data_IF_387339616419
#
_entry.id   IF_387339616419
#
_cell.length_a   1.000
_cell.length_b   1.000
_cell.length_c   1.000
_cell.angle_alpha   90.00
_cell.angle_beta   90.00
_cell.angle_gamma   90.00
#
_symmetry.space_group_name_H-M   'P 1'
#
loop_
_entity.id
_entity.type
_entity.pdbx_description
1 polymer ?
#
# COMPACT_ATOMS: atom_id res chain seq x y z
N UNK A 1 -9.92 8.59 -20.91
CA UNK A 1 -8.93 9.22 -20.71
C UNK A 1 -8.05 9.11 -19.78
N UNK A 2 -6.30 8.45 -19.59
CA UNK A 2 -6.07 7.83 -18.77
C UNK A 2 -5.98 8.48 -17.72
N UNK A 3 -6.46 7.74 -16.09
CA UNK A 3 -5.85 9.03 -15.03
C UNK A 3 -4.66 8.52 -14.35
N UNK A 4 -4.41 9.22 -13.24
CA UNK A 4 -3.04 9.50 -12.96
C UNK A 4 -2.77 7.99 -12.31
N UNK A 5 -3.85 7.79 -11.20
CA UNK A 5 -3.74 5.84 -10.51
C UNK A 5 -3.56 5.19 -11.25
N UNK A 6 -4.09 5.17 -12.97
CA UNK A 6 -4.34 4.20 -13.98
C UNK A 6 -2.70 4.18 -14.72
N UNK A 7 -2.52 5.08 -15.01
CA UNK A 7 -0.66 5.74 -15.54
C UNK A 7 0.22 4.72 -13.92
N UNK A 8 -0.08 5.05 -12.51
CA UNK A 8 0.78 4.80 -11.68
C UNK A 8 0.78 3.34 -11.95
N UNK A 9 -0.58 2.77 -12.27
CA UNK A 9 -0.56 1.26 -11.66
C UNK A 9 -0.01 0.43 -13.04
N UNK A 10 0.14 1.14 -13.99
CA UNK A 10 0.66 0.82 -15.30
C UNK A 10 2.17 0.81 -15.00
N UNK A 11 2.97 1.95 -14.81
CA UNK A 11 4.09 1.78 -14.26
C UNK A 11 4.63 0.97 -13.10
N UNK A 12 4.05 0.65 -11.97
CA UNK A 12 4.90 -0.34 -11.09
C UNK A 12 4.19 -1.39 -11.31
N UNK A 13 3.53 -1.87 -12.44
CA UNK A 13 2.91 -3.40 -13.18
C UNK A 13 4.44 -3.48 -13.96
N UNK A 14 4.40 -2.27 -15.24
CA UNK A 14 5.45 -2.93 -16.19
C UNK A 14 6.82 -2.83 -15.36
N UNK A 15 7.26 -2.11 -14.32
CA UNK A 15 8.21 -2.07 -13.76
C UNK A 15 8.83 -3.54 -12.80
N UNK A 16 7.70 -4.15 -12.52
CA UNK A 16 7.86 -5.65 -11.91
C UNK A 16 7.94 -6.54 -12.98
N UNK A 17 7.45 -6.17 -14.04
CA UNK A 17 7.43 -7.43 -14.83
C UNK A 17 8.70 -6.81 -15.73
N UNK A 18 9.49 -6.24 -15.79
CA UNK A 18 10.55 -6.21 -16.61
C UNK A 18 10.08 -5.20 -17.94
N UNK A 19 8.85 -5.18 -18.02
CA UNK A 19 8.28 -4.13 -19.20
C UNK A 19 9.16 -2.90 -19.45
N UNK A 20 8.81 -2.22 -20.66
CA UNK A 20 9.30 -0.66 -20.66
C UNK A 20 7.66 -0.15 -21.17
N UNK A 21 7.60 0.70 -20.78
CA UNK A 21 6.44 1.93 -20.74
C UNK A 21 6.27 3.05 -21.52
N UNK A 22 5.37 3.61 -22.38
CA UNK A 22 5.22 4.95 -22.96
C UNK A 22 3.76 4.94 -22.80
N UNK A 23 3.42 5.79 -21.92
CA UNK A 23 2.24 6.17 -21.61
C UNK A 23 2.37 7.55 -20.89
N UNK A 24 0.67 8.75 -21.56
CA UNK A 24 0.94 10.06 -20.91
C UNK A 24 -0.55 10.36 -20.64
N UNK A 25 -0.81 11.18 -20.02
CA UNK A 25 -2.07 12.07 -19.90
C UNK A 25 -1.02 13.83 -19.59
N UNK A 26 -2.23 14.36 -19.39
CA UNK A 26 -1.65 15.89 -19.28
C UNK A 26 -1.21 16.74 -18.09
N UNK A 27 -0.76 15.55 -16.83
CA UNK A 27 0.00 15.95 -15.72
C UNK A 27 1.41 14.56 -15.71
N UNK A 28 1.08 13.57 -16.19
CA UNK A 28 2.38 12.82 -16.17
C UNK A 28 2.80 11.77 -17.37
N UNK A 29 3.59 11.61 -17.25
CA UNK A 29 4.04 10.46 -18.37
C UNK A 29 5.10 9.52 -17.62
N UNK A 30 4.86 8.05 -17.91
CA UNK A 30 5.27 7.17 -17.88
C UNK A 30 6.19 6.82 -18.74
N UNK A 31 7.70 6.72 -18.43
CA UNK A 31 8.60 6.24 -20.34
C UNK A 31 9.74 5.28 -19.53
N UNK A 32 9.92 4.38 -20.54
CA UNK A 32 11.73 4.38 -20.24
C UNK A 32 12.51 5.13 -20.77
N UNK A 33 13.62 5.28 -19.90
CA UNK A 33 15.00 5.66 -20.52
C UNK A 33 15.90 4.79 -20.56
N UNK A 34 16.88 4.54 -21.14
CA UNK A 34 17.71 3.56 -20.84
C UNK A 34 17.15 2.25 -20.63
N UNK A 35 17.46 1.69 -19.41
CA UNK A 35 17.34 0.88 -18.81
C UNK A 35 16.23 0.95 -17.22
N UNK A 36 15.76 1.93 -17.41
CA UNK A 36 14.37 2.21 -16.12
C UNK A 36 13.59 2.81 -16.48
N UNK A 37 12.26 2.50 -15.94
CA UNK A 37 11.31 3.38 -15.97
C UNK A 37 11.23 4.16 -15.03
N UNK A 38 10.27 5.46 -15.36
CA UNK A 38 10.17 6.60 -14.79
C UNK A 38 9.12 7.17 -15.06
N UNK A 39 8.25 7.59 -13.86
CA UNK A 39 7.48 8.72 -13.97
C UNK A 39 8.07 9.96 -13.59
N UNK A 40 6.99 10.90 -15.06
CA UNK A 40 7.50 12.51 -14.68
C UNK A 40 6.51 13.32 -14.45
N UNK A 41 5.94 13.86 -13.67
CA UNK A 41 5.43 14.96 -13.34
C UNK A 41 5.80 16.26 -14.46
N UNK A 42 4.68 17.18 -15.26
CA UNK A 42 4.68 17.91 -15.97
C UNK A 42 5.68 19.11 -15.43
N UNK A 43 5.04 19.56 -14.12
CA UNK A 43 5.84 20.68 -13.45
C UNK A 43 7.12 20.19 -12.60
N UNK A 44 7.12 18.98 -11.92
CA UNK A 44 8.00 18.52 -10.61
C UNK A 44 9.30 18.01 -11.81
N UNK A 45 8.78 17.69 -12.83
CA UNK A 45 9.82 16.68 -13.10
C UNK A 45 9.83 14.88 -12.83
N UNK A 46 10.89 14.55 -12.44
CA UNK A 46 10.80 12.86 -12.39
C UNK A 46 10.34 12.54 -10.64
N UNK A 47 8.66 11.94 -10.64
CA UNK A 47 8.81 12.14 -9.38
C UNK A 47 8.88 10.06 -8.75
N UNK A 48 9.17 9.64 -10.34
CA UNK A 48 9.55 7.84 -9.56
C UNK A 48 10.39 7.16 -10.67
N UNK A 49 11.13 6.28 -10.25
CA UNK A 49 11.70 5.58 -11.24
C UNK A 49 12.23 3.69 -10.50
N UNK A 50 12.07 3.31 -11.22
CA UNK A 50 12.35 1.73 -11.33
C UNK A 50 13.47 0.97 -12.52
N UNK A 51 14.51 0.59 -11.71
CA UNK A 51 15.38 -0.08 -12.61
C UNK A 51 15.17 -1.44 -13.29
N UNK A 52 15.16 -1.70 -14.48
CA UNK A 52 14.72 -2.85 -15.21
C UNK A 52 15.92 -4.01 -15.04
N UNK A 53 16.71 -3.84 -14.89
CA UNK A 53 18.11 -4.71 -14.65
C UNK A 53 18.25 -5.52 -13.36
N UNK A 54 17.86 -4.68 -12.42
CA UNK A 54 17.71 -5.55 -11.06
C UNK A 54 16.76 -6.99 -11.07
N UNK A 55 17.56 -7.70 -10.15
CA UNK A 55 16.60 -8.94 -10.27
C UNK A 55 15.26 -8.92 -8.82
N UNK A 56 15.41 -7.87 -8.10
CA UNK A 56 14.53 -7.58 -7.61
C UNK A 56 13.62 -5.82 -7.72
N UNK A 57 12.53 -5.64 -8.44
CA UNK A 57 12.34 -4.10 -8.61
C UNK A 57 12.44 -2.93 -7.20
N UNK A 58 13.08 -2.29 -7.55
CA UNK A 58 13.46 -1.05 -6.29
C UNK A 58 13.03 -0.39 -6.70
N UNK A 59 12.11 0.78 -6.37
CA UNK A 59 11.16 2.03 -6.53
C UNK A 59 12.13 2.62 -5.63
N UNK A 60 12.28 4.12 -6.40
CA UNK A 60 12.81 5.34 -6.17
C UNK A 60 11.31 6.42 -6.37
N UNK A 61 11.10 7.26 -5.04
CA UNK A 61 10.25 7.83 -4.90
C UNK A 61 10.15 9.01 -4.78
N UNK A 62 9.91 10.08 -5.43
CA UNK A 62 10.50 11.62 -4.57
C UNK A 62 9.21 12.09 -3.75
N UNK A 63 10.08 12.47 -2.56
CA UNK A 63 9.45 12.46 -0.96
C UNK A 63 8.67 13.53 -0.74
N UNK A 64 8.91 14.76 -2.08
CA UNK A 64 8.34 16.02 -1.89
C UNK A 64 7.05 15.92 -3.19
N UNK A 65 6.85 15.47 -3.62
CA UNK A 65 6.13 15.10 -4.96
C UNK A 65 4.82 15.35 -4.47
N UNK A 66 3.83 16.09 -5.12
CA UNK A 66 2.29 16.18 -5.11
C UNK A 66 1.49 14.77 -5.16
N UNK A 67 2.17 13.72 -5.92
CA UNK A 67 1.60 12.57 -5.85
C UNK A 67 1.70 11.34 -5.05
N UNK A 68 2.60 11.60 -3.85
CA UNK A 68 3.05 11.09 -2.75
C UNK A 68 1.95 10.07 -2.55
N UNK A 69 0.78 10.60 -2.04
CA UNK A 69 -0.09 10.27 -1.47
C UNK A 69 -0.75 8.48 -2.44
N UNK A 70 -1.03 9.23 -3.58
CA UNK A 70 -1.17 7.95 -4.84
C UNK A 70 0.03 7.07 -5.03
N UNK A 71 0.86 7.55 -5.06
CA UNK A 71 2.26 6.44 -5.60
C UNK A 71 2.96 5.41 -4.07
N UNK A 72 2.28 5.85 -3.09
CA UNK A 72 2.48 4.90 -1.85
C UNK A 72 1.30 4.15 -1.96
N UNK A 73 -0.09 4.59 -2.77
CA UNK A 73 -1.46 3.56 -2.32
C UNK A 73 -1.24 2.14 -2.95
N UNK A 74 -0.71 2.55 -4.52
CA UNK A 74 -0.11 2.21 -6.00
C UNK A 74 0.92 1.09 -5.22
N UNK A 75 1.72 1.66 -4.61
CA UNK A 75 2.89 0.19 -4.32
C UNK A 75 3.10 -0.60 -3.49
N UNK A 76 1.56 -0.23 -2.28
CA UNK A 76 1.03 -0.95 -1.21
C UNK A 76 0.26 -2.16 -2.25
N UNK A 77 -0.62 -2.05 -3.17
CA UNK A 77 -1.30 -3.15 -3.83
C UNK A 77 -0.47 -3.73 -4.21
N UNK A 78 0.93 -3.64 -4.83
CA UNK A 78 1.74 -4.17 -5.20
C UNK A 78 2.90 -5.01 -4.31
N UNK A 79 2.71 -4.98 -2.83
CA UNK A 79 3.01 -4.89 -1.52
C UNK A 79 4.89 -4.18 -1.33
N UNK A 80 4.80 -3.40 -2.20
CA UNK A 80 6.03 -2.56 -1.70
C UNK A 80 5.81 -1.38 -0.91
N UNK A 81 6.79 -1.44 0.30
CA UNK A 81 7.15 -0.63 1.59
C UNK A 81 7.92 0.25 1.61
N UNK A 82 8.10 1.12 2.11
CA UNK A 82 9.22 1.93 2.33
C UNK A 82 10.01 1.87 3.14
N UNK A 83 11.37 2.11 2.60
CA UNK A 83 12.59 0.81 3.57
C UNK A 83 13.91 2.01 3.36
N UNK A 84 14.17 2.57 4.68
CA UNK A 84 15.30 3.41 4.90
C UNK A 84 15.03 4.74 4.69
N UNK A 85 16.19 5.83 4.50
CA UNK A 85 15.98 6.95 5.03
C UNK A 85 16.03 7.75 3.53
N UNK A 86 15.27 9.28 3.47
CA UNK A 86 15.80 10.00 2.06
C UNK A 86 17.04 10.11 1.58
N UNK A 87 17.39 9.48 0.54
CA UNK A 87 18.92 9.69 -0.22
C UNK A 87 19.14 11.18 -0.16
N UNK A 88 20.41 11.12 -1.02
CA UNK A 88 20.80 12.88 -0.97
C UNK A 88 20.02 13.54 -2.11
N UNK A 89 18.86 12.83 -3.45
CA UNK A 89 18.03 13.73 -3.82
C UNK A 89 17.15 13.69 -3.22
N UNK A 90 16.72 13.36 -2.16
CA UNK A 90 15.36 13.43 -2.06
C UNK A 90 14.06 12.62 -2.24
N UNK A 91 14.51 11.27 -2.55
CA UNK A 91 13.92 10.16 -3.12
C UNK A 91 14.30 9.00 -1.63
N UNK A 92 12.70 8.76 -1.68
CA UNK A 92 12.67 7.29 -0.31
C UNK A 92 12.58 6.00 -1.04
N UNK A 93 13.57 4.92 -0.99
CA UNK A 93 13.49 3.59 -1.29
C UNK A 93 12.11 2.77 -1.09
N UNK A 94 11.59 2.08 -2.08
CA UNK A 94 10.94 1.26 -1.66
C UNK A 94 10.93 -0.23 -2.31
N UNK A 95 10.73 -1.14 -1.24
CA UNK A 95 11.33 -2.45 -1.73
C UNK A 95 9.70 -3.47 -1.66
N UNK A 96 9.91 -4.82 -2.13
CA UNK A 96 8.90 -5.97 -2.08
C UNK A 96 9.06 -6.50 -0.53
N UNK A 97 7.62 -6.76 0.36
CA UNK A 97 7.88 -7.24 1.57
C UNK A 97 6.90 -8.06 1.36
N UNK A 98 7.06 -9.45 2.15
CA UNK A 98 5.90 -10.44 1.93
C UNK A 98 4.73 -9.88 2.90
N UNK A 99 3.19 -10.07 2.83
CA UNK A 99 2.24 -9.96 3.18
C UNK A 99 1.39 -10.98 3.57
N UNK A 100 0.94 -11.27 4.40
CA UNK A 100 0.43 -12.27 5.07
C UNK A 100 -0.66 -12.56 4.37
N UNK A 101 -1.22 -13.89 4.02
CA UNK A 101 -2.81 -14.15 3.36
C UNK A 101 -3.68 -13.69 4.16
N UNK A 102 -4.43 -13.12 3.53
CA UNK A 102 -5.73 -13.00 3.84
C UNK A 102 -6.08 -11.30 4.54
N UNK A 103 -4.79 -10.59 4.33
CA UNK A 103 -4.66 -9.46 4.26
C UNK A 103 -4.02 -8.53 3.17
N UNK A 104 -5.01 -6.78 3.15
CA UNK A 104 -4.72 -6.30 2.37
C UNK A 104 -3.62 -5.41 2.89
N UNK A 105 -2.70 -5.21 2.43
CA UNK A 105 -1.77 -3.52 2.29
C UNK A 105 -2.11 -2.29 2.40
N UNK A 106 -1.60 -1.31 2.95
CA UNK A 106 -1.91 0.21 2.97
C UNK A 106 -0.71 1.07 3.15
N UNK A 107 -0.43 1.79 2.17
CA UNK A 107 0.76 2.57 2.34
C UNK A 107 0.09 4.34 2.30
N UNK A 108 -0.81 5.03 3.25
CA UNK A 108 -1.84 5.55 3.65
C UNK A 108 -1.05 6.85 4.57
N UNK A 109 -1.73 8.22 4.35
CA UNK A 109 -1.34 9.05 6.10
C UNK A 109 -2.05 8.09 7.00
N UNK A 110 -1.81 8.35 8.40
CA UNK A 110 -1.75 7.62 9.80
C UNK A 110 -3.46 8.27 10.09
N UNK A 111 -3.65 9.07 9.87
CA UNK A 111 -5.05 9.83 10.20
C UNK A 111 -5.90 8.56 9.28
N UNK A 112 -5.44 8.17 8.07
CA UNK A 112 -6.26 6.38 7.38
C UNK A 112 -6.17 6.13 8.38
N UNK A 113 -5.65 5.14 8.83
CA UNK A 113 -5.14 3.88 9.72
C UNK A 113 -6.15 4.16 10.94
N UNK A 114 -5.92 5.85 11.84
CA UNK A 114 -7.26 5.82 12.28
C UNK A 114 -8.41 5.34 12.34
N UNK A 115 -8.87 6.09 11.52
CA UNK A 115 -10.32 5.83 11.02
C UNK A 115 -10.82 4.73 10.12
N UNK A 116 -9.52 3.79 10.48
CA UNK A 116 -10.12 1.97 10.14
C UNK A 116 -10.09 1.65 11.14
N UNK A 117 -9.22 2.40 12.25
CA UNK A 117 -9.21 1.67 13.73
C UNK A 117 -10.52 2.53 14.34
N UNK A 118 -11.03 3.36 14.54
CA UNK A 118 -12.62 3.80 14.88
C UNK A 118 -13.65 3.01 14.44
N UNK A 119 -13.96 2.81 12.98
CA UNK A 119 -14.60 1.73 12.43
C UNK A 119 -14.61 -0.26 13.03
N UNK A 120 -13.03 -0.40 13.72
CA UNK A 120 -13.63 -1.35 13.80
C UNK A 120 -13.70 -1.39 15.63
N UNK A 121 -13.03 -0.31 16.29
CA UNK A 121 -13.33 -0.37 17.57
C UNK A 121 -14.57 -0.93 17.79
N UNK A 122 -15.50 -0.65 17.86
CA UNK A 122 -16.89 -0.88 17.75
C UNK A 122 -16.73 -2.64 18.25
N UNK A 123 -16.04 -3.61 17.44
CA UNK A 123 -16.02 -4.45 17.38
C UNK A 123 -14.67 -5.42 17.95
N UNK A 124 -13.57 -4.82 18.16
CA UNK A 124 -12.56 -5.13 19.40
C UNK A 124 -12.75 -5.61 20.36
N UNK A 125 -13.65 -4.68 20.75
CA UNK A 125 -14.36 -5.08 22.18
C UNK A 125 -15.17 -6.45 22.80
N UNK A 126 -15.26 -6.89 21.66
CA UNK A 126 -16.28 -8.15 21.88
C UNK A 126 -15.26 -9.32 21.57
N UNK A 127 -13.90 -8.99 21.13
CA UNK A 127 -13.15 -10.01 20.25
C UNK A 127 -11.55 -10.35 20.83
N UNK A 128 -11.41 -11.18 21.87
CA UNK A 128 -9.92 -11.66 22.15
C UNK A 128 -8.84 -10.10 21.78
N UNK A 129 -7.89 -10.77 21.39
CA UNK A 129 -6.62 -10.05 21.04
C UNK A 129 -7.16 -9.53 19.34
N UNK A 130 -7.39 -8.33 18.76
CA UNK A 130 -7.91 -7.84 17.32
C UNK A 130 -6.77 -8.30 16.82
N UNK A 131 -6.89 -9.21 15.75
CA UNK A 131 -6.18 -9.38 14.05
C UNK A 131 -6.63 -8.65 13.07
N UNK A 132 -7.26 -7.93 13.18
CA UNK A 132 -8.38 -6.88 12.03
C UNK A 132 -7.20 -6.34 11.60
N UNK A 133 -6.30 -5.21 12.32
CA UNK A 133 -5.33 -4.05 11.85
C UNK A 133 -4.31 -4.68 11.87
N UNK A 134 -2.96 -4.71 11.44
CA UNK A 134 -1.51 -5.04 11.84
C UNK A 134 -0.69 -3.57 11.22
N UNK A 135 0.29 -3.05 11.91
CA UNK A 135 1.19 -1.97 11.88
C UNK A 135 3.02 -2.77 11.46
N UNK A 136 3.20 -2.34 10.08
CA UNK A 136 4.73 -2.64 10.31
C UNK A 136 5.54 -2.18 11.88
N UNK A 137 5.93 -2.87 12.19
CA UNK A 137 7.43 -1.90 13.10
C UNK A 137 8.38 -2.68 13.18
N UNK A 138 9.87 -2.30 12.82
CA UNK A 138 10.90 -3.42 13.46
C UNK A 138 11.03 -4.68 12.02
N UNK A 139 10.71 -4.65 10.95
CA UNK A 139 10.78 -5.43 9.96
C UNK A 139 9.72 -6.91 10.29
N UNK A 140 8.66 -6.22 11.05
CA UNK A 140 7.53 -7.91 11.27
C UNK A 140 5.78 -6.77 11.57
N UNK A 141 5.07 -7.60 11.03
CA UNK A 141 3.74 -7.52 11.48
C UNK A 141 2.98 -7.39 12.57
N UNK A 142 2.54 -6.33 13.41
CA UNK A 142 2.26 -6.74 14.73
C UNK A 142 0.62 -6.13 14.77
N UNK A 143 0.01 -6.88 15.74
CA UNK A 143 -1.53 -6.87 15.63
C UNK A 143 -1.44 -5.41 16.63
N UNK A 144 -2.43 -4.19 15.86
CA UNK A 144 -2.69 -2.77 16.68
C UNK A 144 -3.67 -3.34 17.69
N UNK A 145 -3.35 -2.82 19.18
CA UNK A 145 -3.99 -2.96 20.37
C UNK A 145 -4.61 -2.32 20.98
N UNK A 146 -4.27 -0.77 20.51
CA UNK A 146 -4.86 0.27 20.93
C UNK A 146 -4.41 1.75 20.04
N UNK A 147 -5.27 2.61 19.47
CA UNK A 147 -5.15 3.57 19.02
C UNK A 147 -5.62 4.72 19.24
N UNK A 148 -4.61 5.93 19.55
CA UNK A 148 -5.17 7.51 20.56
C UNK A 148 -4.89 8.55 19.67
N UNK A 149 -5.20 9.38 19.95
CA UNK A 149 -4.75 10.75 19.51
C UNK A 149 -4.39 11.94 20.51
N UNK A 150 -3.45 12.43 20.22
CA UNK A 150 -2.89 13.68 21.47
C UNK A 150 -2.00 14.60 20.81
N UNK A 151 -2.58 15.66 21.05
CA UNK A 151 -1.31 17.30 19.92
C UNK A 151 -0.93 16.81 18.95
N UNK A 152 -1.63 16.60 18.01
CA UNK A 152 -1.78 15.77 16.23
C UNK A 152 -1.16 14.95 16.11
N UNK A 153 -0.30 14.29 17.24
CA UNK A 153 0.13 12.75 16.89
C UNK A 153 -0.67 11.50 17.19
N UNK A 154 -1.13 10.90 16.50
CA UNK A 154 -0.93 9.30 16.59
C UNK A 154 -0.52 8.08 17.42
N UNK A 155 -1.12 7.58 18.81
CA UNK A 155 -0.18 6.72 19.09
C UNK A 155 -0.89 5.64 18.77
N UNK A 156 0.10 4.38 18.71
CA UNK A 156 0.07 3.36 18.14
C UNK A 156 0.51 1.99 18.77
N UNK A 157 -0.27 1.66 19.46
CA UNK A 157 0.49 0.72 20.93
C UNK A 157 -0.31 -0.95 20.11
N UNK A 158 1.13 -1.52 20.49
CA UNK A 158 1.44 -2.88 19.84
C UNK A 158 1.22 -3.88 21.64
N UNK A 159 1.57 -5.19 21.34
CA UNK A 159 2.49 -5.72 22.05
C UNK A 159 2.68 -5.43 23.15
N UNK A 160 4.09 -5.20 22.41
CA UNK A 160 5.47 -5.47 23.22
C UNK A 160 5.97 -3.44 22.68
N UNK A 161 5.15 -2.22 21.78
CA UNK A 161 6.11 -1.53 21.83
C UNK A 161 4.74 0.02 21.71
N UNK A 162 4.90 1.47 21.50
CA UNK A 162 4.17 2.29 21.19
C UNK A 162 4.94 2.75 20.12
N UNK A 163 4.70 3.39 19.21
CA UNK A 163 4.73 4.33 18.41
C UNK A 163 4.07 5.42 18.32
N UNK A 164 4.58 6.80 17.78
CA UNK A 164 4.04 8.60 17.84
C UNK A 164 4.37 8.34 16.48
N UNK A 165 3.45 8.50 15.85
CA UNK A 165 3.52 8.81 14.53
C UNK A 165 2.79 10.60 14.41
N UNK A 166 3.22 11.64 12.82
CA UNK A 166 2.09 12.32 12.97
C UNK A 166 1.51 12.07 12.08
N UNK A 167 0.23 13.31 11.85
CA UNK A 167 -1.22 12.46 11.40
C UNK A 167 -1.51 12.74 9.55
N UNK A 168 0.14 13.29 9.42
CA UNK A 168 0.25 13.43 7.67
C UNK A 168 1.48 12.07 7.36
N UNK A 169 1.78 11.56 8.30
CA UNK A 169 3.19 10.99 8.30
C UNK A 169 2.48 9.48 7.32
N UNK A 170 3.01 8.98 6.54
CA UNK A 170 2.74 7.64 5.59
C UNK A 170 3.23 6.56 6.61
N UNK A 171 2.02 5.71 6.97
CA UNK A 171 2.16 4.32 7.36
C UNK A 171 1.95 3.23 6.68
N UNK A 172 2.26 1.98 6.96
CA UNK A 172 2.52 0.69 6.26
C UNK A 172 1.87 -0.04 7.31
N UNK A 173 0.03 -0.34 6.87
CA UNK A 173 -0.14 -0.96 7.85
C UNK A 173 -0.88 -1.91 6.87
N UNK A 174 -1.88 -3.51 7.59
CA UNK A 174 -2.64 -4.19 6.49
C UNK A 174 -3.92 -4.18 7.13
N UNK A 175 -4.97 -4.28 6.70
CA UNK A 175 -6.78 -4.83 6.76
C UNK A 175 -6.60 -6.18 6.64
N UNK A 176 -7.42 -7.02 7.54
CA UNK A 176 -7.80 -8.23 7.12
C UNK A 176 -8.54 -8.23 6.15
N UNK A 177 -8.50 -9.02 4.72
CA UNK A 177 -9.41 -8.97 4.02
C UNK A 177 -10.61 -9.86 4.19
N UNK A 178 -12.06 -9.82 4.50
CA UNK A 178 -12.80 -10.57 4.59
C UNK A 178 -12.89 -11.63 3.68
N UNK A 179 -13.54 -12.77 3.90
CA UNK A 179 -13.45 -14.15 3.10
C UNK A 179 -14.66 -13.64 2.46
N UNK A 180 -14.46 -13.79 1.14
CA UNK A 180 -15.95 -13.50 0.45
C UNK A 180 -17.00 -14.70 0.62
N UNK A 181 -18.10 -13.67 1.21
CA UNK A 181 -19.36 -14.80 1.31
C UNK A 181 -19.91 -14.94 0.01
N UNK A 182 -19.14 -15.69 -1.09
CA UNK A 182 -20.01 -15.35 -2.57
C UNK A 182 -19.70 -16.62 -3.23
N UNK A 183 -19.85 -17.75 -2.55
CA UNK A 183 -19.14 -19.22 -2.81
C UNK A 183 -20.43 -20.45 -2.02
N UNK A 184 -21.50 -19.56 -1.71
CA UNK A 184 -22.83 -20.46 -0.80
C UNK A 184 -23.45 -20.27 -1.83
N UNK A 185 -23.75 -20.27 -3.11
CA UNK A 185 -25.22 -20.87 -4.05
C UNK A 185 -24.86 -21.51 -5.04
N UNK A 186 -24.17 -22.59 -5.25
CA UNK A 186 -24.66 -23.58 -6.45
C UNK A 186 -23.92 -24.84 -6.27
N UNK A 187 -25.48 -26.40 -6.14
CA UNK A 187 -26.18 -26.46 -7.03
C UNK A 187 -27.30 -27.37 -6.21
N UNK A 188 -27.68 -27.47 -5.54
CA UNK A 188 -28.90 -28.68 -5.10
C UNK A 188 -29.58 -28.85 -6.24
N UNK A 189 -29.17 -29.82 -7.03
CA UNK A 189 -30.23 -30.44 -7.94
C UNK A 189 -30.64 -31.62 -7.27
N UNK A 190 -32.29 -31.95 -7.49
CA UNK A 190 -33.23 -32.35 -6.56
C UNK A 190 -33.15 -33.82 -7.50
N UNK A 191 -33.55 -35.04 -7.35
CA UNK A 191 -33.43 -35.63 -8.89
C UNK A 191 -34.69 -36.05 -8.62
N UNK A 192 -35.51 -35.69 -9.72
CA UNK A 192 -37.22 -36.21 -9.99
C UNK A 192 -36.77 -37.40 -10.77
N UNK A 193 -37.64 -38.22 -9.77
CA UNK A 193 -37.40 -39.85 -9.80
C UNK A 193 -38.96 -39.93 -11.29
N UNK A 194 -38.02 -40.92 -12.31
CA UNK A 194 -38.75 -41.63 -13.28
C UNK A 194 -39.34 -42.94 -13.36
N UNK A 195 -40.20 -43.16 -12.85
CA UNK A 195 -40.97 -44.77 -13.29
C UNK A 195 -41.12 -44.58 -14.79
#
# INVERSE_FOLDING_TARGET
MLSNLDLMRVFVYSSIHKQEVLLSNPFLTAQTVYKSNQVIAKIEGVIATSELTDTASVFSINATSSYWDVINEVLADYSYILTGEIDRRGFYEYRYCQVPNGYKMHGTKSVYLWRAWWKYRKYALQLGIPLELLIRTRDAWYPIRDLTISDGLLYIKTLGNEIAVHADDIVTWLSKTQPNSNNATHTAIPKKNRE
#
